data_IF_955521772026
#
_entry.id   IF_955521772026
#
_cell.length_a   1.000
_cell.length_b   1.000
_cell.length_c   1.000
_cell.angle_alpha   90.00
_cell.angle_beta   90.00
_cell.angle_gamma   90.00
#
_symmetry.space_group_name_H-M   'P 1'
#
loop_
_entity.id
_entity.type
_entity.pdbx_description
1 polymer ?
#
# COMPACT_ATOMS: atom_id res chain seq x y z
N UNK A 1 0.52 22.90 -20.72
CA UNK A 1 -0.08 21.78 -20.95
C UNK A 1 -0.99 21.31 -22.31
N UNK A 2 -0.45 20.57 -23.03
CA UNK A 2 -1.61 20.21 -23.75
C UNK A 2 -2.84 19.76 -23.17
N UNK A 3 -4.37 20.24 -23.78
CA UNK A 3 -5.25 19.53 -22.88
C UNK A 3 -5.72 18.03 -23.42
N UNK A 4 -5.87 17.30 -23.37
CA UNK A 4 -5.79 15.76 -23.95
C UNK A 4 -7.86 15.68 -24.21
N UNK A 5 -8.01 15.59 -25.22
CA UNK A 5 -9.23 15.29 -25.39
C UNK A 5 -10.08 14.16 -24.87
N UNK A 6 -10.97 14.33 -24.55
CA UNK A 6 -12.07 13.56 -24.39
C UNK A 6 -11.77 12.43 -24.39
N UNK A 7 -11.47 11.95 -26.05
CA UNK A 7 -11.31 10.36 -26.54
C UNK A 7 -10.23 9.38 -25.32
N UNK A 8 -9.07 10.70 -25.65
CA UNK A 8 -8.09 10.21 -25.02
C UNK A 8 -8.30 9.66 -23.27
N UNK A 9 -8.75 10.89 -22.82
CA UNK A 9 -8.92 10.92 -21.26
C UNK A 9 -9.66 9.96 -20.46
N UNK A 10 -11.00 9.53 -21.78
CA UNK A 10 -11.30 8.13 -21.49
C UNK A 10 -10.49 6.62 -21.61
N UNK A 11 -9.73 6.92 -22.67
CA UNK A 11 -8.75 6.15 -23.20
C UNK A 11 -7.82 5.29 -21.96
N UNK A 12 -7.35 6.37 -21.43
CA UNK A 12 -6.79 6.14 -20.17
C UNK A 12 -7.26 5.96 -18.85
N UNK A 13 -8.59 6.35 -18.91
CA UNK A 13 -9.49 5.96 -17.61
C UNK A 13 -9.77 4.37 -17.78
N UNK A 14 -10.14 3.95 -18.75
CA UNK A 14 -10.50 2.96 -19.29
C UNK A 14 -9.08 1.56 -19.22
N UNK A 15 -8.20 1.81 -19.68
CA UNK A 15 -6.69 1.62 -19.68
C UNK A 15 -6.39 1.16 -17.84
N UNK A 16 -6.63 2.70 -17.33
CA UNK A 16 -5.95 2.33 -15.94
C UNK A 16 -7.45 1.49 -14.91
N UNK A 17 -8.37 1.61 -15.33
CA UNK A 17 -9.47 0.69 -14.32
C UNK A 17 -8.98 -0.67 -14.65
N UNK A 18 -8.98 -1.05 -15.88
CA UNK A 18 -8.54 -2.88 -16.22
C UNK A 18 -7.39 -3.35 -15.87
N UNK A 19 -6.24 -2.21 -15.54
CA UNK A 19 -5.14 -2.57 -14.63
C UNK A 19 -5.01 -2.60 -13.50
N UNK A 20 -5.69 -2.11 -12.59
CA UNK A 20 -6.13 -2.34 -11.69
C UNK A 20 -7.34 -3.20 -11.27
N UNK A 21 -8.30 -3.34 -12.12
CA UNK A 21 -8.82 -4.77 -11.82
C UNK A 21 -7.75 -5.95 -11.68
N UNK A 22 -7.02 -5.92 -13.22
CA UNK A 22 -6.21 -7.03 -12.93
C UNK A 22 -5.25 -7.43 -11.49
N UNK A 23 -4.94 -6.03 -10.97
CA UNK A 23 -4.03 -6.31 -9.98
C UNK A 23 -5.26 -6.68 -8.75
N UNK A 24 -5.68 -6.47 -8.45
CA UNK A 24 -7.31 -6.84 -7.83
C UNK A 24 -7.25 -8.27 -8.23
N UNK A 25 -7.63 -9.08 -9.23
CA UNK A 25 -7.89 -10.47 -9.25
C UNK A 25 -6.65 -11.01 -8.99
N UNK A 26 -5.75 -10.38 -9.15
CA UNK A 26 -4.33 -11.26 -8.97
C UNK A 26 -4.15 -11.39 -7.33
N UNK A 27 -4.32 -10.22 -6.85
CA UNK A 27 -4.33 -10.01 -5.04
C UNK A 27 -5.62 -11.43 -4.31
N UNK A 28 -6.65 -11.12 -5.44
CA UNK A 28 -7.68 -11.95 -4.95
C UNK A 28 -7.40 -13.86 -4.92
N UNK A 29 -6.52 -13.73 -6.17
CA UNK A 29 -5.99 -15.01 -5.98
C UNK A 29 -5.00 -15.64 -4.96
N UNK A 30 -4.40 -14.66 -4.74
CA UNK A 30 -3.14 -15.02 -3.83
C UNK A 30 -3.39 -15.31 -2.91
N UNK A 31 -4.55 -14.32 -1.85
CA UNK A 31 -5.56 -14.57 -0.93
C UNK A 31 -5.84 -16.10 -0.75
N UNK A 32 -7.07 -16.01 -2.06
CA UNK A 32 -7.57 -17.67 -2.39
C UNK A 32 -6.37 -18.75 -1.43
N UNK A 33 -5.15 -18.44 -2.56
CA UNK A 33 -3.99 -19.49 -2.30
C UNK A 33 -3.68 -19.75 -1.41
N UNK A 34 -3.28 -18.55 -0.21
CA UNK A 34 -3.28 -18.30 1.07
C UNK A 34 -4.01 -18.96 2.15
N UNK A 35 -5.15 -18.74 1.84
CA UNK A 35 -6.89 -19.28 2.92
C UNK A 35 -6.50 -20.68 2.50
N UNK A 36 -6.75 -21.25 1.44
CA UNK A 36 -7.00 -22.87 1.61
C UNK A 36 -5.63 -23.40 1.95
N UNK A 37 -4.40 -23.15 1.98
CA UNK A 37 -2.79 -23.32 2.23
C UNK A 37 -3.21 -23.74 3.97
N UNK A 38 -3.48 -22.07 4.38
CA UNK A 38 -4.10 -21.86 5.93
C UNK A 38 -4.83 -23.13 6.45
N UNK A 39 -6.60 -23.37 5.48
CA UNK A 39 -7.43 -24.24 6.01
C UNK A 39 -6.70 -25.30 6.05
N UNK A 40 -6.12 -25.87 4.84
CA UNK A 40 -5.32 -27.51 4.74
C UNK A 40 -4.55 -27.96 6.43
N UNK A 41 -3.80 -26.78 6.68
CA UNK A 41 -2.92 -26.88 8.23
C UNK A 41 -4.27 -26.11 9.29
N UNK A 42 -5.01 -26.40 9.42
CA UNK A 42 -5.91 -25.93 10.25
C UNK A 42 -6.19 -27.48 10.56
N UNK A 43 -7.22 -28.06 9.38
CA UNK A 43 -7.74 -29.27 9.08
C UNK A 43 -6.00 -30.81 9.55
N UNK A 44 -5.27 -30.40 9.35
CA UNK A 44 -4.46 -31.31 9.51
C UNK A 44 -3.77 -31.28 11.20
N UNK A 45 -3.92 -30.18 11.62
CA UNK A 45 -3.53 -29.99 13.43
C UNK A 45 -4.79 -30.40 13.91
N UNK A 46 -6.37 -29.89 13.42
CA UNK A 46 -7.55 -30.91 13.88
C UNK A 46 -7.51 -32.30 14.07
N UNK A 47 -6.67 -32.95 13.48
CA UNK A 47 -6.88 -34.30 13.40
C UNK A 47 -5.57 -35.05 13.83
N UNK A 48 -4.94 -33.63 14.42
CA UNK A 48 -3.80 -34.60 15.46
C UNK A 48 -4.21 -35.04 16.90
N UNK A 49 -3.91 -36.22 17.46
CA UNK A 49 -4.52 -36.46 18.74
C UNK A 49 -2.99 -36.09 19.94
N UNK A 50 -3.39 -35.09 20.52
CA UNK A 50 -2.29 -35.12 21.58
C UNK A 50 -1.94 -36.06 22.67
N UNK A 51 -0.62 -36.25 23.10
CA UNK A 51 -0.80 -37.36 23.79
C UNK A 51 -0.53 -37.23 25.09
N UNK A 52 -0.42 -35.80 25.85
CA UNK A 52 -0.50 -35.01 26.91
C UNK A 52 -1.81 -33.65 27.15
N UNK A 53 -1.87 -33.96 28.46
CA UNK A 53 -2.79 -31.99 28.43
C UNK A 53 -1.82 -30.83 27.56
N UNK A 54 -0.44 -31.11 28.49
CA UNK A 54 0.51 -29.75 27.67
C UNK A 54 0.36 -29.76 26.19
N UNK A 55 0.12 -31.32 25.25
CA UNK A 55 0.36 -30.87 24.17
C UNK A 55 -1.26 -30.67 23.67
N UNK A 56 -2.27 -30.66 24.62
CA UNK A 56 -3.58 -30.31 24.13
C UNK A 56 -3.51 -28.49 24.12
N UNK A 57 -3.46 -28.37 25.18
CA UNK A 57 -2.34 -26.48 25.04
C UNK A 57 -1.94 -25.88 23.81
N UNK A 58 -1.40 -26.68 23.83
CA UNK A 58 -0.34 -26.93 22.02
C UNK A 58 -1.08 -26.62 21.15
N UNK A 59 -1.59 -27.53 20.61
CA UNK A 59 -3.08 -27.96 19.90
C UNK A 59 -3.87 -26.43 19.80
N UNK A 60 -4.49 -26.69 21.00
CA UNK A 60 -5.34 -25.04 21.14
C UNK A 60 -4.98 -23.64 20.51
N UNK A 61 -3.67 -23.03 21.15
CA UNK A 61 -2.69 -22.60 20.57
C UNK A 61 -2.56 -22.01 19.31
N UNK A 62 -2.32 -23.91 18.84
CA UNK A 62 -1.47 -23.66 17.13
C UNK A 62 -2.80 -23.09 16.11
N UNK A 63 -4.04 -23.54 17.17
CA UNK A 63 -5.16 -23.40 15.88
C UNK A 63 -5.89 -21.90 16.04
N UNK A 64 -5.23 -21.67 17.47
CA UNK A 64 -5.87 -19.59 17.10
C UNK A 64 -4.88 -19.46 16.56
N UNK A 65 -3.47 -19.43 16.60
CA UNK A 65 -2.64 -18.84 15.08
C UNK A 65 -3.10 -18.80 14.07
N UNK A 66 -3.13 -19.74 14.05
CA UNK A 66 -3.51 -20.50 12.46
C UNK A 66 -4.96 -19.67 11.74
N UNK A 67 -5.89 -19.50 12.63
CA UNK A 67 -7.47 -18.57 12.30
C UNK A 67 -6.70 -17.05 12.30
N UNK A 68 -6.16 -16.82 13.23
CA UNK A 68 -5.79 -15.55 13.47
C UNK A 68 -4.76 -15.28 12.29
N UNK A 69 -4.17 -15.99 11.34
CA UNK A 69 -3.32 -15.93 10.25
C UNK A 69 -4.21 -15.71 9.03
N UNK A 70 -5.31 -16.47 9.21
CA UNK A 70 -6.10 -17.04 7.99
C UNK A 70 -7.49 -15.62 8.07
N UNK A 71 -7.45 -15.04 8.73
CA UNK A 71 -8.61 -13.95 9.32
C UNK A 71 -7.76 -12.27 8.39
N UNK A 72 -6.33 -12.75 8.89
CA UNK A 72 -5.65 -11.66 8.12
C UNK A 72 -4.93 -11.92 6.91
N UNK A 73 -4.60 -12.76 6.54
CA UNK A 73 -3.81 -13.29 4.95
C UNK A 73 -4.99 -13.47 4.11
N UNK A 74 -5.18 -14.40 4.67
CA UNK A 74 -6.73 -15.08 3.81
C UNK A 74 -8.12 -14.40 3.37
N UNK A 75 -8.15 -13.31 3.89
CA UNK A 75 -9.00 -12.19 3.22
C UNK A 75 -8.88 -11.08 2.07
N UNK A 76 -9.97 -11.39 1.57
CA UNK A 76 -8.86 -10.63 -0.24
C UNK A 76 -10.12 -9.56 0.21
N UNK A 77 -10.93 -9.50 1.09
CA UNK A 77 -12.41 -8.50 0.87
C UNK A 77 -12.30 -6.86 0.70
N UNK A 78 -11.32 -6.81 1.10
CA UNK A 78 -10.34 -5.51 0.57
C UNK A 78 -11.10 -5.00 -0.53
N UNK A 79 -10.21 -6.24 -1.51
CA UNK A 79 -9.82 -6.31 -3.09
C UNK A 79 -10.81 -6.73 -3.90
N UNK A 80 -11.81 -6.89 -3.33
CA UNK A 80 -13.25 -7.38 -4.03
C UNK A 80 -14.22 -6.59 -3.51
N UNK A 81 -14.21 -5.36 -2.93
CA UNK A 81 -14.54 -4.60 -2.58
C UNK A 81 -14.20 -3.36 -3.72
N UNK A 82 -12.84 -2.82 -3.52
CA UNK A 82 -12.10 -2.40 -5.05
C UNK A 82 -12.17 -2.81 -6.55
N UNK A 83 -12.26 -3.85 -6.60
CA UNK A 83 -12.91 -4.40 -7.30
C UNK A 83 -14.22 -4.26 -8.19
N UNK A 84 -14.97 -4.36 -7.48
CA UNK A 84 -16.26 -3.80 -7.50
C UNK A 84 -16.56 -2.44 -7.82
N UNK A 85 -15.84 -1.39 -6.87
CA UNK A 85 -15.93 0.02 -6.96
C UNK A 85 -15.49 0.16 -9.00
N UNK A 86 -13.56 -0.10 -8.68
CA UNK A 86 -13.69 0.04 -10.10
C UNK A 86 -14.51 -0.59 -11.42
N UNK A 87 -15.11 -1.71 -11.52
CA UNK A 87 -16.35 -2.27 -12.03
C UNK A 87 -17.17 -1.18 -12.70
N UNK A 88 -17.49 -0.38 -11.73
CA UNK A 88 -18.70 0.45 -11.72
C UNK A 88 -18.17 2.16 -11.73
N UNK A 89 -16.95 1.85 -11.94
CA UNK A 89 -16.05 3.38 -12.00
C UNK A 89 -16.50 4.00 -13.54
N UNK A 90 -17.01 5.02 -14.17
CA UNK A 90 -16.72 5.49 -15.55
C UNK A 90 -15.24 5.69 -15.72
N UNK A 91 -14.75 5.55 -17.33
CA UNK A 91 -13.22 5.72 -17.24
C UNK A 91 -12.81 7.51 -17.15
N UNK A 92 -13.45 8.28 -17.40
CA UNK A 92 -13.97 9.90 -17.51
C UNK A 92 -13.37 10.13 -15.78
N UNK A 93 -14.16 9.33 -15.03
CA UNK A 93 -13.95 9.70 -13.29
C UNK A 93 -12.43 8.77 -12.66
N UNK A 94 -12.27 7.74 -13.47
CA UNK A 94 -10.54 7.50 -13.25
C UNK A 94 -9.50 8.71 -13.37
N UNK A 95 -9.68 8.93 -15.03
CA UNK A 95 -8.50 10.03 -15.22
C UNK A 95 -8.96 11.32 -14.71
N UNK A 96 -9.76 11.81 -13.82
CA UNK A 96 -9.90 12.76 -13.12
C UNK A 96 -9.48 12.83 -11.78
N UNK A 97 -9.56 11.45 -11.23
CA UNK A 97 -9.05 11.20 -9.79
C UNK A 97 -7.69 10.87 -9.88
N UNK A 98 -7.00 10.51 -11.00
CA UNK A 98 -5.52 10.72 -11.24
C UNK A 98 -4.83 11.90 -11.41
N UNK A 99 -5.65 12.93 -12.37
CA UNK A 99 -5.55 13.77 -12.51
C UNK A 99 -5.59 15.41 -11.16
N UNK A 100 -6.62 14.91 -9.94
CA UNK A 100 -6.18 15.54 -8.84
C UNK A 100 -5.35 15.08 -8.19
N UNK A 101 -4.71 13.83 -8.28
CA UNK A 101 -3.97 13.16 -7.47
C UNK A 101 -2.46 13.45 -7.82
N UNK A 102 -2.33 13.91 -9.57
CA UNK A 102 -1.25 14.37 -10.05
C UNK A 102 -1.09 15.78 -9.46
N UNK A 103 -1.95 16.71 -9.44
CA UNK A 103 -1.70 17.76 -9.00
C UNK A 103 -1.66 18.30 -7.52
N UNK A 104 -2.20 17.05 -6.96
CA UNK A 104 -1.72 17.49 -4.99
C UNK A 104 -0.71 17.25 -5.13
N UNK A 105 0.19 15.91 -5.72
CA UNK A 105 1.98 15.54 -5.28
C UNK A 105 2.30 16.64 -5.84
N UNK A 106 2.16 17.36 -7.05
CA UNK A 106 3.35 18.75 -7.48
C UNK A 106 3.19 19.55 -6.50
N UNK A 107 1.84 20.04 -5.79
CA UNK A 107 1.62 20.85 -5.28
C UNK A 107 2.60 20.68 -3.68
N UNK A 108 2.52 19.51 -3.15
CA UNK A 108 2.72 18.69 -1.66
C UNK A 108 4.62 18.90 -2.14
N UNK A 109 4.92 17.98 -3.18
CA UNK A 109 6.50 18.03 -3.28
C UNK A 109 6.96 19.97 -3.60
N UNK A 110 6.47 21.04 -4.44
CA UNK A 110 6.61 22.06 -4.09
C UNK A 110 7.06 22.48 -2.95
N UNK A 111 5.85 22.78 -1.70
CA UNK A 111 5.84 23.19 -0.54
C UNK A 111 7.01 22.60 0.42
N UNK A 112 7.21 21.36 0.06
CA UNK A 112 8.53 20.35 0.89
C UNK A 112 9.91 20.67 0.36
N UNK A 113 9.48 21.31 -1.12
CA UNK A 113 11.38 21.51 -1.64
C UNK A 113 11.28 22.84 -0.76
N UNK A 114 10.76 23.91 -1.00
CA UNK A 114 11.13 25.07 -0.56
C UNK A 114 11.25 24.77 1.10
N UNK A 115 10.47 24.13 1.79
CA UNK A 115 10.50 23.95 3.68
C UNK A 115 12.49 23.04 3.59
N UNK A 116 12.51 22.38 2.70
CA UNK A 116 13.94 21.83 2.68
C UNK A 116 15.34 22.56 2.52
N UNK A 117 14.82 23.75 1.35
CA UNK A 117 15.72 24.64 0.85
C UNK A 117 15.97 25.49 1.87
N UNK A 118 14.88 26.27 2.92
CA UNK A 118 15.23 26.95 3.78
C UNK A 118 15.77 26.18 5.11
N UNK A 119 15.63 24.81 5.76
CA UNK A 119 16.17 23.86 6.42
C UNK A 119 18.25 24.17 6.29
N UNK A 120 18.23 23.67 4.63
CA UNK A 120 19.61 23.92 4.42
C UNK A 120 20.19 25.06 3.99
N UNK A 121 19.54 25.71 4.06
CA UNK A 121 19.62 27.30 4.04
C UNK A 121 20.10 27.73 5.95
N UNK A 122 19.38 27.56 6.41
CA UNK A 122 19.85 27.83 8.14
C UNK A 122 20.73 26.60 8.65
N UNK A 123 20.59 25.95 8.09
CA UNK A 123 21.97 24.82 8.87
C UNK A 123 23.21 25.43 8.10
N UNK A 124 23.63 26.36 7.23
CA UNK A 124 24.41 26.49 6.30
C UNK A 124 24.98 27.50 6.94
N UNK A 125 24.03 28.49 7.13
CA UNK A 125 24.15 29.44 7.77
C UNK A 125 24.68 29.42 10.11
N UNK A 126 24.49 28.58 10.39
CA UNK A 126 24.84 28.06 11.77
C UNK A 126 26.16 27.70 11.75
N UNK A 127 26.94 26.41 10.50
CA UNK A 127 27.76 25.97 10.22
C UNK A 127 28.51 27.61 9.88
N UNK A 128 28.49 27.95 9.25
CA UNK A 128 29.15 29.49 9.06
C UNK A 128 29.55 30.37 10.25
N UNK A 129 28.61 30.76 10.95
CA UNK A 129 28.37 31.34 12.62
C UNK A 129 29.07 30.34 13.34
N UNK A 130 29.71 29.02 12.95
CA UNK A 130 30.71 28.18 14.07
C UNK A 130 32.11 28.25 13.35
N UNK A 131 31.98 28.84 12.31
CA UNK A 131 33.51 28.50 11.75
C UNK A 131 34.18 29.90 11.62
N UNK A 132 33.12 30.61 11.83
CA UNK A 132 33.49 32.95 12.24
C UNK A 132 34.00 32.32 13.88
N UNK A 133 33.11 31.66 14.86
CA UNK A 133 33.14 32.00 16.08
C UNK A 133 34.55 31.47 15.96
N UNK A 134 35.34 30.31 15.42
CA UNK A 134 36.53 29.43 16.10
C UNK A 134 37.77 30.20 15.06
N UNK A 135 37.34 31.42 14.17
CA UNK A 135 38.68 31.75 13.63
C UNK A 135 38.73 31.03 12.21
N UNK A 136 38.05 30.20 11.47
CA UNK A 136 38.66 28.95 10.61
C UNK A 136 37.79 29.67 9.02
N UNK A 137 38.47 29.40 7.80
CA UNK A 137 37.90 30.11 7.16
C UNK A 137 37.13 28.75 6.35
N UNK A 138 36.03 28.64 5.61
CA UNK A 138 35.13 27.72 4.86
C UNK A 138 35.94 27.55 3.39
N UNK A 139 36.62 26.43 2.97
CA UNK A 139 37.21 26.38 1.54
C UNK A 139 35.87 25.64 1.41
#
# INVERSE_FOLDING_TARGET
MKKMSVERREAFGRRTINEDIQRCNEQIEEHRVTANRIKKMIAEVERWQPPSSDHTNLKSFMLEQLRTTLDHDGDASYYEKEKSRLLAMEPIDMYNDHLKRAEWNVQYHAEHLVKEEARVDDTNDWIIQLYDSLGLEIK
#
